data_IF_686954402022
#
_entry.id   IF_686954402022
#
_cell.length_a   1.000
_cell.length_b   1.000
_cell.length_c   1.000
_cell.angle_alpha   90.00
_cell.angle_beta   90.00
_cell.angle_gamma   90.00
#
_symmetry.space_group_name_H-M   'P 1'
#
loop_
_entity.id
_entity.type
_entity.pdbx_description
1 polymer ?
#
# COMPACT_ATOMS: atom_id res chain seq x y z
N UNK A 1 -33.94 12.88 -2.46
CA UNK A 1 -32.75 13.38 -1.32
C UNK A 1 -31.71 12.43 -1.04
N UNK A 2 -30.47 13.22 -1.08
CA UNK A 2 -29.23 12.58 -1.10
C UNK A 2 -28.23 13.10 -0.02
N UNK A 3 -27.35 11.87 0.41
CA UNK A 3 -25.98 13.13 1.56
C UNK A 3 -25.07 13.11 0.89
N UNK A 4 -24.95 14.76 0.75
CA UNK A 4 -23.38 14.42 0.51
C UNK A 4 -22.26 13.76 1.13
N UNK A 5 -20.75 14.17 0.35
CA UNK A 5 -19.64 13.76 1.30
C UNK A 5 -19.60 14.46 2.62
N UNK A 6 -19.60 15.98 2.04
CA UNK A 6 -20.06 17.40 3.45
C UNK A 6 -21.11 17.30 4.85
N UNK A 7 -21.99 16.38 4.26
CA UNK A 7 -22.62 15.87 4.79
C UNK A 7 -24.46 16.63 4.82
N UNK A 8 -24.14 17.50 3.74
CA UNK A 8 -25.45 18.58 3.14
C UNK A 8 -26.06 17.49 2.16
N UNK A 9 -27.65 17.81 2.65
CA UNK A 9 -28.75 16.74 1.98
C UNK A 9 -28.68 17.36 0.74
N UNK A 10 -28.90 16.75 -0.48
CA UNK A 10 -28.96 17.49 -1.87
C UNK A 10 -30.25 16.89 -2.66
N UNK A 11 -30.66 17.42 -3.93
CA UNK A 11 -31.76 17.35 -4.52
C UNK A 11 -31.10 16.39 -5.78
N UNK A 12 -31.42 15.30 -6.01
CA UNK A 12 -31.11 14.79 -7.40
C UNK A 12 -30.97 14.85 -8.54
N UNK A 13 -32.16 15.42 -8.47
CA UNK A 13 -32.85 16.46 -9.51
C UNK A 13 -33.96 17.40 -9.28
N UNK A 14 -34.73 18.37 -9.91
CA UNK A 14 -35.78 19.49 -9.47
C UNK A 14 -36.45 18.92 -8.91
N UNK A 15 -37.33 19.04 -8.16
CA UNK A 15 -38.34 19.10 -7.49
C UNK A 15 -38.05 17.59 -6.61
N UNK A 16 -36.92 17.03 -6.47
CA UNK A 16 -36.96 15.70 -5.67
C UNK A 16 -37.08 15.39 -4.94
N UNK A 17 -37.09 16.50 -3.79
CA UNK A 17 -37.07 16.61 -2.09
C UNK A 17 -38.83 16.16 -2.21
N UNK A 18 -39.92 16.47 -2.88
CA UNK A 18 -41.20 16.36 -2.80
C UNK A 18 -41.28 14.95 -3.16
N UNK A 19 -40.52 13.92 -3.83
CA UNK A 19 -40.68 12.53 -4.30
C UNK A 19 -40.41 11.71 -3.28
N UNK A 20 -41.32 10.53 -3.03
CA UNK A 20 -41.36 9.95 -2.55
C UNK A 20 -40.44 8.07 -3.74
N UNK A 21 -39.64 7.95 -3.04
CA UNK A 21 -38.96 6.56 -3.63
C UNK A 21 -39.46 5.62 -3.61
N UNK A 22 -39.74 5.03 -4.71
CA UNK A 22 -40.27 3.85 -4.60
C UNK A 22 -40.17 2.60 -5.34
N UNK A 23 -40.81 1.53 -5.35
CA UNK A 23 -39.91 0.53 -6.28
C UNK A 23 -39.75 0.85 -7.64
N UNK A 24 -40.80 1.88 -8.30
CA UNK A 24 -40.64 1.72 -9.50
C UNK A 24 -39.59 2.68 -9.94
N UNK A 25 -39.69 4.14 -9.21
CA UNK A 25 -38.28 4.41 -9.74
C UNK A 25 -37.12 4.71 -8.83
N UNK A 26 -36.63 3.87 -8.07
CA UNK A 26 -35.68 2.89 -7.44
C UNK A 26 -34.67 3.17 -8.22
N UNK A 27 -34.46 2.53 -9.38
CA UNK A 27 -33.71 2.21 -10.84
C UNK A 27 -33.12 4.02 -11.04
N UNK A 28 -33.90 4.85 -11.35
CA UNK A 28 -33.45 6.03 -11.67
C UNK A 28 -33.00 7.02 -10.45
N UNK A 29 -33.52 6.80 -9.25
CA UNK A 29 -33.02 7.32 -7.75
C UNK A 29 -31.00 6.80 -7.40
N UNK A 30 -30.89 5.38 -8.03
CA UNK A 30 -29.75 4.56 -8.08
C UNK A 30 -29.14 5.60 -9.21
N UNK A 31 -29.21 5.34 -10.52
CA UNK A 31 -28.30 6.28 -11.67
C UNK A 31 -27.96 7.58 -11.22
N UNK A 32 -29.05 8.27 -10.41
CA UNK A 32 -28.77 10.27 -10.13
C UNK A 32 -27.79 10.10 -8.88
N UNK A 33 -27.86 9.14 -7.96
CA UNK A 33 -27.07 9.02 -6.62
C UNK A 33 -26.28 9.17 -7.07
N UNK A 34 -25.54 7.51 -8.01
CA UNK A 34 -24.60 7.50 -8.49
C UNK A 34 -23.68 8.65 -9.53
N UNK A 35 -24.13 8.65 -9.86
CA UNK A 35 -24.27 9.91 -10.79
C UNK A 35 -23.49 11.31 -9.97
N UNK A 36 -24.33 11.64 -8.87
CA UNK A 36 -24.04 12.89 -7.90
C UNK A 36 -22.61 12.24 -6.83
N UNK A 37 -22.78 11.08 -6.48
CA UNK A 37 -21.36 10.78 -6.29
C UNK A 37 -20.12 11.04 -6.97
N UNK A 38 -20.29 10.59 -8.58
CA UNK A 38 -19.14 10.68 -9.04
C UNK A 38 -18.76 12.31 -9.35
N UNK A 39 -19.59 12.75 -9.43
CA UNK A 39 -19.26 14.34 -9.70
C UNK A 39 -19.53 15.64 -8.06
N UNK A 40 -19.15 15.05 -7.18
CA UNK A 40 -19.03 15.29 -6.33
C UNK A 40 -17.76 16.82 -5.91
N UNK A 41 -17.21 16.09 -6.19
CA UNK A 41 -15.09 16.62 -6.09
C UNK A 41 -14.88 16.83 -7.47
N UNK A 42 -15.63 17.02 -8.80
CA UNK A 42 -15.28 17.61 -10.00
C UNK A 42 -13.84 18.90 -10.08
N UNK A 43 -14.40 19.58 -9.36
CA UNK A 43 -13.66 21.50 -9.36
C UNK A 43 -12.40 20.62 -8.61
N UNK A 44 -12.10 19.73 -7.60
CA UNK A 44 -10.65 19.22 -7.40
C UNK A 44 -10.07 18.22 -7.97
N UNK A 45 -10.90 17.33 -8.77
CA UNK A 45 -10.50 16.18 -9.81
C UNK A 45 -10.14 17.43 -10.86
N UNK A 46 -10.41 18.28 -11.16
CA UNK A 46 -10.26 18.72 -12.16
C UNK A 46 -8.46 19.79 -12.01
N UNK A 47 -8.55 20.26 -10.80
CA UNK A 47 -7.16 20.43 -10.33
C UNK A 47 -6.35 19.63 -10.35
N UNK A 48 -6.82 17.97 -9.72
CA UNK A 48 -5.37 17.35 -10.17
C UNK A 48 -5.15 16.88 -11.59
N UNK A 49 -6.07 16.99 -12.42
CA UNK A 49 -6.49 16.97 -13.81
C UNK A 49 -5.20 17.71 -14.50
N UNK A 50 -5.65 18.82 -14.24
CA UNK A 50 -4.45 20.36 -14.69
C UNK A 50 -2.92 20.31 -14.32
N UNK A 51 -3.03 19.71 -12.90
CA UNK A 51 -1.50 19.62 -12.27
C UNK A 51 -1.01 18.17 -13.01
N UNK A 52 -1.74 16.97 -13.26
CA UNK A 52 -1.22 16.38 -14.15
C UNK A 52 -0.49 16.34 -15.41
N UNK A 53 -1.69 17.26 -16.33
CA UNK A 53 -1.12 17.78 -17.55
C UNK A 53 0.05 18.49 -17.21
N UNK A 54 0.59 19.03 -16.60
CA UNK A 54 1.92 19.92 -16.49
C UNK A 54 3.08 19.20 -16.94
N UNK A 55 3.02 17.98 -16.58
CA UNK A 55 4.15 17.19 -16.38
C UNK A 55 3.85 15.55 -17.55
N UNK A 56 2.77 15.39 -17.15
CA UNK A 56 2.23 14.48 -18.39
C UNK A 56 1.36 14.56 -19.48
N UNK A 57 1.46 14.10 -20.76
CA UNK A 57 0.21 13.94 -21.83
C UNK A 57 -0.64 13.50 -21.26
N UNK A 58 -2.12 14.01 -21.59
CA UNK A 58 -3.60 13.10 -20.76
C UNK A 58 -3.55 12.01 -21.78
N UNK A 59 -3.31 12.18 -23.48
CA UNK A 59 -4.20 11.37 -24.17
C UNK A 59 -3.09 9.80 -23.57
N UNK A 60 -1.99 9.97 -23.26
CA UNK A 60 -1.01 8.90 -22.78
C UNK A 60 -1.91 8.52 -21.22
N UNK A 61 -2.59 8.64 -20.60
CA UNK A 61 -3.46 8.05 -19.69
C UNK A 61 -4.68 7.32 -20.28
N UNK A 62 -5.25 8.02 -21.35
CA UNK A 62 -6.42 7.32 -22.14
C UNK A 62 -5.96 5.80 -22.74
N UNK A 63 -4.86 5.45 -22.77
CA UNK A 63 -4.00 3.98 -22.85
C UNK A 63 -4.30 2.88 -22.12
N UNK A 64 -4.67 3.45 -20.72
CA UNK A 64 -4.69 3.23 -19.80
C UNK A 64 -6.09 2.53 -19.10
N UNK A 65 -7.01 1.65 -18.45
CA UNK A 65 -7.28 1.28 -17.56
C UNK A 65 -7.30 1.75 -16.41
N UNK A 66 -8.04 1.93 -15.73
CA UNK A 66 -8.16 2.77 -13.99
C UNK A 66 -7.42 1.67 -13.17
N UNK A 67 -7.51 0.47 -13.37
CA UNK A 67 -6.63 -0.69 -12.45
C UNK A 67 -5.41 -0.58 -13.08
N UNK A 68 -4.79 -0.60 -14.27
CA UNK A 68 -3.40 -0.29 -14.69
C UNK A 68 -3.03 1.31 -14.42
N UNK A 69 -3.32 2.45 -14.37
CA UNK A 69 -2.92 3.42 -14.12
C UNK A 69 -2.84 3.54 -12.27
N UNK A 70 -3.76 2.70 -11.54
CA UNK A 70 -3.41 2.19 -10.40
C UNK A 70 -2.43 1.84 -9.56
N UNK A 71 -1.66 0.28 -10.30
CA UNK A 71 -1.27 -0.37 -10.70
C UNK A 71 0.48 0.14 -11.16
N UNK A 72 0.43 1.41 -12.04
CA UNK A 72 1.61 2.25 -12.37
C UNK A 72 1.85 2.86 -11.45
N UNK A 73 0.97 4.12 -10.64
CA UNK A 73 1.25 5.21 -9.75
C UNK A 73 1.27 4.33 -7.85
N UNK A 74 0.49 3.76 -7.84
CA UNK A 74 0.40 3.17 -6.27
C UNK A 74 1.30 1.54 -6.19
N UNK A 75 1.16 0.71 -7.43
CA UNK A 75 2.40 -0.06 -7.08
C UNK A 75 1.46 -1.49 -7.29
N UNK A 76 1.45 -2.51 -7.38
CA UNK A 76 0.91 -3.68 -7.15
C UNK A 76 0.40 -4.18 -5.64
N UNK A 77 -0.48 -4.75 -5.48
CA UNK A 77 -0.90 -4.62 -3.95
C UNK A 77 -0.57 -6.35 -3.67
N UNK A 78 -0.78 -7.60 -4.73
CA UNK A 78 -0.40 -8.58 -4.57
C UNK A 78 0.86 -9.07 -4.65
N UNK A 79 1.46 -8.91 -4.30
CA UNK A 79 3.20 -9.61 -4.52
C UNK A 79 3.41 -10.83 -3.72
N UNK A 80 4.40 -11.65 -5.05
CA UNK A 80 5.08 -13.13 -4.35
C UNK A 80 6.32 -12.43 -3.59
N UNK A 81 6.67 -13.29 -2.55
CA UNK A 81 8.02 -13.27 -1.83
C UNK A 81 9.13 -13.56 -3.21
N UNK A 82 8.91 -14.24 -4.15
CA UNK A 82 10.08 -14.26 -4.57
C UNK A 82 10.16 -13.20 -5.79
N UNK A 83 9.24 -12.73 -5.87
CA UNK A 83 8.86 -10.77 -6.63
C UNK A 83 9.70 -10.04 -5.86
N UNK A 84 9.61 -10.05 -4.76
CA UNK A 84 10.53 -9.25 -4.09
C UNK A 84 12.02 -9.98 -3.76
N UNK A 85 12.49 -10.82 -3.29
CA UNK A 85 13.63 -11.66 -3.49
C UNK A 85 14.47 -11.35 -4.76
N UNK A 86 13.71 -11.66 -6.04
CA UNK A 86 14.56 -11.20 -7.56
C UNK A 86 15.26 -9.63 -7.16
N UNK A 87 14.78 -8.91 -6.35
CA UNK A 87 15.21 -7.49 -6.40
C UNK A 87 15.73 -7.39 -4.84
N UNK A 88 16.60 -8.56 -4.39
CA UNK A 88 16.56 -8.37 -2.91
C UNK A 88 18.35 -8.71 -3.36
N UNK A 89 18.83 -7.84 -2.51
CA UNK A 89 20.74 -7.97 -2.24
C UNK A 89 21.16 -8.52 -0.95
N UNK A 90 21.67 -9.39 -0.91
CA UNK A 90 21.95 -9.57 0.62
C UNK A 90 23.85 -9.31 0.78
N UNK A 91 24.02 -8.44 2.23
CA UNK A 91 25.34 -7.79 2.02
C UNK A 91 25.82 -8.66 3.19
N UNK A 92 25.89 -8.37 4.38
CA UNK A 92 26.89 -9.35 5.59
C UNK A 92 25.70 -9.81 5.97
N UNK A 93 24.90 -9.97 5.88
CA UNK A 93 23.84 -11.10 6.63
C UNK A 93 24.17 -12.72 6.38
N UNK A 94 23.87 -13.27 7.32
CA UNK A 94 24.44 -14.98 7.02
C UNK A 94 23.35 -15.49 6.45
N UNK A 95 23.84 -16.60 6.04
CA UNK A 95 23.01 -17.38 5.21
C UNK A 95 21.65 -18.14 5.77
N UNK A 96 21.81 -18.68 7.14
CA UNK A 96 20.88 -19.19 7.93
C UNK A 96 19.92 -18.46 8.20
N UNK A 97 19.76 -16.87 8.86
CA UNK A 97 18.89 -15.74 9.09
C UNK A 97 18.35 -15.32 7.40
N UNK A 98 19.22 -15.36 6.65
CA UNK A 98 18.57 -14.86 5.38
C UNK A 98 17.50 -16.18 5.04
N UNK A 99 17.59 -17.30 5.16
CA UNK A 99 16.96 -18.14 5.17
C UNK A 99 15.80 -18.02 6.01
N UNK A 100 15.65 -18.02 7.03
CA UNK A 100 14.56 -17.96 7.96
C UNK A 100 13.46 -16.53 7.33
N UNK A 101 14.26 -16.08 6.88
CA UNK A 101 13.46 -14.68 6.77
C UNK A 101 12.64 -14.97 5.45
N UNK A 102 13.26 -15.38 4.60
CA UNK A 102 12.12 -16.01 3.34
C UNK A 102 11.07 -17.10 3.58
N UNK A 103 11.53 -17.63 4.63
CA UNK A 103 10.82 -18.21 4.68
C UNK A 103 8.94 -18.33 5.70
N UNK A 104 10.10 -17.25 6.75
CA UNK A 104 9.02 -16.59 7.43
C UNK A 104 7.79 -15.18 6.80
N UNK A 105 8.69 -14.99 5.63
CA UNK A 105 7.66 -13.94 4.37
C UNK A 105 6.80 -14.86 3.83
N UNK A 106 7.06 -15.86 3.47
CA UNK A 106 6.20 -17.07 2.62
C UNK A 106 4.56 -17.95 3.17
N UNK A 107 4.85 -17.82 4.96
CA UNK A 107 4.16 -18.20 5.28
C UNK A 107 3.36 -16.57 5.87
N UNK A 108 3.76 -15.36 5.69
CA UNK A 108 2.43 -14.41 6.63
C UNK A 108 1.74 -14.71 5.51
N UNK A 109 0.72 -13.75 6.21
CA UNK A 109 -0.56 -13.43 5.28
C UNK A 109 -0.26 -12.04 4.59
N UNK A 110 -1.65 -11.97 3.55
CA UNK A 110 -1.19 -10.63 2.95
C UNK A 110 -1.04 -9.00 3.79
N UNK A 111 -1.95 -9.30 4.63
CA UNK A 111 -1.40 -7.95 5.40
C UNK A 111 -0.31 -7.80 6.20
N UNK A 112 0.12 -9.02 6.13
CA UNK A 112 1.52 -9.17 7.25
C UNK A 112 2.92 -8.80 6.22
N UNK A 113 2.25 -8.95 4.93
CA UNK A 113 3.46 -8.93 4.10
C UNK A 113 3.26 -7.06 3.42
N UNK A 114 2.33 -6.77 3.79
CA UNK A 114 2.14 -5.10 3.30
C UNK A 114 2.39 -4.58 4.71
N UNK A 115 2.35 -4.83 5.87
CA UNK A 115 2.87 -4.24 6.77
C UNK A 115 4.82 -4.40 6.95
N UNK A 116 5.11 -5.37 6.11
CA UNK A 116 6.69 -5.43 5.74
C UNK A 116 7.41 -4.75 5.04
N UNK A 117 6.09 -4.46 3.79
CA UNK A 117 7.08 -3.59 3.08
C UNK A 117 6.71 -2.28 3.66
N UNK A 118 5.76 -1.87 4.47
CA UNK A 118 5.70 -0.78 5.31
C UNK A 118 7.11 -0.35 6.20
N UNK A 119 7.34 -1.48 6.84
CA UNK A 119 8.48 -1.29 7.91
C UNK A 119 9.95 -1.21 7.11
N UNK A 120 10.06 -1.82 5.95
CA UNK A 120 11.15 -1.64 5.01
C UNK A 120 11.59 -0.61 4.02
N UNK A 121 10.13 -0.46 3.69
CA UNK A 121 9.88 0.52 2.72
C UNK A 121 9.12 1.69 1.98
N UNK A 122 8.30 1.91 3.88
CA UNK A 122 7.41 2.75 4.19
C UNK A 122 6.44 2.75 2.63
N UNK A 123 6.18 2.08 2.20
CA UNK A 123 5.14 1.98 0.96
C UNK A 123 4.41 0.53 1.16
N UNK A 124 3.15 0.68 1.27
CA UNK A 124 2.35 -0.94 1.24
C UNK A 124 2.44 -1.58 0.05
N UNK A 125 2.68 -1.20 -0.92
CA UNK A 125 2.66 -1.77 -2.69
C UNK A 125 4.33 -1.75 -3.13
N UNK A 126 4.15 -2.81 -3.85
CA UNK A 126 5.84 -3.29 -4.39
C UNK A 126 5.28 -2.37 -5.83
N UNK A 127 6.44 -1.69 -6.60
CA UNK A 127 6.69 -1.32 -7.78
C UNK A 127 6.01 -2.04 -9.18
N UNK A 128 5.51 -1.32 -9.84
CA UNK A 128 5.51 -2.24 -10.87
C UNK A 128 6.70 -2.35 -11.69
N UNK A 129 6.73 -3.82 -11.90
CA UNK A 129 8.32 -3.77 -12.79
C UNK A 129 9.49 -4.13 -11.98
N UNK A 130 10.63 -3.60 -12.06
CA UNK A 130 12.21 -3.43 -11.21
C UNK A 130 11.61 -2.17 -10.68
N UNK A 131 11.78 -2.00 -9.06
CA UNK A 131 12.09 -1.51 -8.31
C UNK A 131 13.33 -0.52 -8.51
N UNK A 132 13.18 0.82 -8.11
CA UNK A 132 14.46 1.72 -8.54
C UNK A 132 15.59 1.35 -7.44
N UNK A 133 15.26 0.69 -6.05
CA UNK A 133 16.35 0.49 -5.68
C UNK A 133 16.35 -1.06 -5.03
N UNK A 134 17.16 -1.78 -4.96
CA UNK A 134 17.10 -3.25 -4.33
C UNK A 134 16.69 -3.05 -2.58
N UNK A 135 16.17 -4.38 -2.36
CA UNK A 135 16.08 -4.63 -1.09
C UNK A 135 17.13 -4.99 -0.31
N UNK A 136 17.54 -4.43 0.45
CA UNK A 136 19.11 -4.68 0.86
C UNK A 136 18.82 -5.51 2.28
N UNK A 137 19.27 -6.82 2.51
CA UNK A 137 19.44 -7.59 4.13
C UNK A 137 20.88 -7.34 4.57
N UNK A 138 21.07 -7.24 6.03
CA UNK A 138 22.44 -6.64 6.23
C UNK A 138 22.35 -7.21 7.74
N UNK A 139 23.56 -7.37 8.08
CA UNK A 139 23.80 -8.43 9.40
C UNK A 139 23.39 -6.94 10.58
N UNK A 140 22.54 -7.42 11.51
CA UNK A 140 22.49 -6.33 12.28
C UNK A 140 23.84 -6.84 13.61
N UNK A 141 24.69 -6.14 14.56
CA UNK A 141 25.80 -6.34 15.16
C UNK A 141 24.70 -5.90 16.41
N UNK A 142 24.73 -6.92 17.09
CA UNK A 142 24.15 -7.24 18.14
C UNK A 142 24.90 -7.48 19.74
N UNK A 143 24.94 -7.28 20.91
CA UNK A 143 25.46 -7.49 22.02
C UNK A 143 24.12 -8.61 23.01
N UNK A 144 24.98 -9.73 22.82
CA UNK A 144 23.87 -10.51 23.72
C UNK A 144 23.12 -11.54 23.20
N UNK A 145 22.25 -12.39 23.42
CA UNK A 145 21.40 -13.19 22.41
C UNK A 145 20.97 -12.57 21.21
N UNK A 146 21.43 -13.17 20.34
CA UNK A 146 20.49 -12.45 19.07
C UNK A 146 18.53 -12.36 18.84
N UNK A 147 18.35 -13.69 19.14
CA UNK A 147 16.89 -13.76 19.35
C UNK A 147 15.88 -13.19 20.63
N UNK A 148 16.64 -12.12 21.30
CA UNK A 148 16.19 -11.16 22.26
C UNK A 148 16.29 -9.84 21.20
N UNK A 149 16.43 -9.39 20.44
CA UNK A 149 16.94 -8.35 19.41
C UNK A 149 15.75 -8.17 18.41
N UNK A 150 15.26 -6.98 18.29
CA UNK A 150 14.41 -6.73 17.23
C UNK A 150 15.01 -6.28 15.88
N UNK A 151 14.70 -6.61 14.77
CA UNK A 151 15.17 -5.96 13.45
C UNK A 151 14.82 -4.99 13.24
N UNK A 152 16.10 -4.31 12.64
CA UNK A 152 15.31 -2.52 12.39
C UNK A 152 15.80 -2.61 11.20
N UNK A 153 14.76 -1.67 10.40
CA UNK A 153 14.83 -1.27 9.34
C UNK A 153 15.12 0.25 8.98
N UNK A 154 16.04 0.61 7.90
CA UNK A 154 16.71 1.98 7.69
C UNK A 154 15.41 2.09 6.13
N UNK A 155 14.43 2.81 6.48
CA UNK A 155 13.56 3.02 5.11
C UNK A 155 14.20 3.62 4.03
N UNK A 156 14.84 4.91 4.52
CA UNK A 156 15.23 5.59 3.11
C UNK A 156 16.21 4.85 2.34
N UNK A 157 16.71 3.79 2.48
CA UNK A 157 17.44 3.20 2.21
C UNK A 157 17.07 2.14 1.84
N UNK A 158 15.97 1.34 1.86
CA UNK A 158 15.20 -0.47 1.50
C UNK A 158 16.05 -0.91 2.25
N UNK A 159 16.29 -1.07 3.42
CA UNK A 159 17.53 -1.83 3.98
C UNK A 159 16.83 -2.39 5.39
N UNK A 160 16.92 -3.89 5.38
CA UNK A 160 16.82 -4.45 6.64
C UNK A 160 18.17 -4.94 7.62
N UNK A 161 18.57 -4.55 8.49
CA UNK A 161 19.15 -5.43 9.21
C UNK A 161 18.63 -6.08 10.33
N UNK A 162 19.11 -7.13 10.06
CA UNK A 162 18.74 -8.60 10.07
C UNK A 162 19.32 -9.12 11.46
N UNK A 163 19.41 -9.47 12.89
CA UNK A 163 19.87 -10.11 13.65
C UNK A 163 20.18 -11.30 13.57
N UNK A 164 21.32 -12.48 14.12
CA UNK A 164 21.99 -13.47 13.72
C UNK A 164 21.04 -14.39 14.36
N UNK A 165 19.73 -14.55 13.94
CA UNK A 165 18.55 -14.93 14.92
C UNK A 165 18.98 -16.77 14.58
N UNK A 166 18.79 -17.52 15.67
CA UNK A 166 19.23 -19.13 15.92
C UNK A 166 18.52 -19.86 15.36
N UNK A 167 16.94 -19.71 15.47
CA UNK A 167 15.78 -20.47 14.98
C UNK A 167 14.72 -19.70 14.03
N UNK A 168 14.38 -20.08 13.22
CA UNK A 168 12.86 -19.65 12.51
C UNK A 168 11.77 -19.07 13.41
N UNK A 169 11.70 -19.11 14.13
CA UNK A 169 10.49 -18.98 15.42
C UNK A 169 10.90 -17.43 16.36
N UNK A 170 12.27 -17.31 16.57
CA UNK A 170 12.62 -16.23 16.96
C UNK A 170 12.62 -15.14 15.67
N UNK A 171 12.92 -15.72 14.37
CA UNK A 171 12.87 -14.71 13.60
C UNK A 171 11.49 -14.33 13.44
N UNK A 172 10.30 -15.14 12.84
CA UNK A 172 9.54 -15.15 13.19
C UNK A 172 8.52 -14.26 14.31
N UNK A 173 8.83 -14.31 15.63
CA UNK A 173 8.22 -13.73 16.68
C UNK A 173 9.15 -12.18 16.32
N UNK A 174 9.57 -12.34 16.64
CA UNK A 174 10.73 -10.45 16.17
C UNK A 174 9.98 -10.01 15.24
N UNK A 175 10.15 -10.51 13.89
CA UNK A 175 9.41 -9.88 12.69
C UNK A 175 8.37 -9.24 12.92
N UNK A 176 7.40 -10.22 13.27
CA UNK A 176 5.71 -10.23 13.23
C UNK A 176 5.49 -8.69 14.39
N UNK A 177 6.54 -9.03 15.58
CA UNK A 177 6.44 -8.01 16.83
C UNK A 177 7.09 -6.69 16.23
N UNK A 178 8.02 -6.59 15.08
CA UNK A 178 8.35 -5.34 14.87
C UNK A 178 7.34 -4.50 13.43
N UNK A 179 7.11 -5.32 13.11
CA UNK A 179 6.40 -4.84 11.52
C UNK A 179 4.80 -4.09 12.25
N UNK A 180 4.10 -5.16 13.53
CA UNK A 180 2.93 -4.52 14.03
C UNK A 180 2.97 -3.63 14.87
N UNK A 181 4.16 -3.33 15.71
CA UNK A 181 4.23 -1.91 16.64
C UNK A 181 4.99 -1.12 16.13
N UNK A 182 5.59 -0.94 14.97
CA UNK A 182 6.61 0.24 14.48
C UNK A 182 5.68 0.22 13.08
N UNK A 183 4.38 1.15 13.41
CA UNK A 183 3.59 2.05 12.50
C UNK A 183 3.69 3.32 12.18
N UNK A 184 4.42 3.96 12.98
CA UNK A 184 5.01 5.37 12.16
C UNK A 184 6.02 5.46 11.86
N UNK A 185 5.84 5.78 10.67
CA UNK A 185 6.83 7.33 10.67
C UNK A 185 6.33 8.45 11.05
N UNK A 186 6.64 8.84 11.82
CA UNK A 186 5.80 9.86 12.48
C UNK A 186 5.86 11.03 11.06
N UNK A 187 5.10 11.51 10.85
CA UNK A 187 4.09 13.04 10.05
C UNK A 187 4.46 13.69 11.09
N UNK A 188 5.53 14.43 11.82
CA UNK A 188 5.33 15.48 12.19
C UNK A 188 5.12 16.82 11.56
#
# INVERSE_FOLDING_TARGET
MHRSDGGSTVELKPGGASLSLTYHNRSEWCSLATAFRLHECDAQTAAVRRGVAQILPLEALVLYTADELERLVCGQRDWSVEHLRKYAEVRTADSRSVGFLWEVLAEMVREERELFLIFVWGRSRMPEGAPPQRFIVDSQHVQGDPDEHLPLAATCFFQLHLPRYRSKEACRAKLLYAIYNCKEMDLA
#
